data_IF_037128071126
#
_entry.id   IF_037128071126
#
_cell.length_a   1.000
_cell.length_b   1.000
_cell.length_c   1.000
_cell.angle_alpha   90.00
_cell.angle_beta   90.00
_cell.angle_gamma   90.00
#
_symmetry.space_group_name_H-M   'P 1'
#
loop_
_entity.id
_entity.type
_entity.pdbx_description
1 polymer ?
#
# COMPACT_ATOMS: atom_id res chain seq x y z
N UNK A 1 -2.22 4.24 14.75
CA UNK A 1 -1.42 5.01 12.89
C UNK A 1 -2.20 6.05 12.45
N UNK A 2 -3.87 5.66 12.03
CA UNK A 2 -4.97 6.22 11.79
C UNK A 2 -4.56 7.64 12.34
N UNK A 3 -4.99 7.93 13.48
CA UNK A 3 -5.22 9.03 14.59
C UNK A 3 -3.75 9.84 14.39
N UNK A 4 -2.35 8.64 14.56
CA UNK A 4 -1.56 9.72 14.00
C UNK A 4 -1.15 9.99 12.85
N UNK A 5 -1.64 10.22 11.52
CA UNK A 5 -1.56 10.98 10.34
C UNK A 5 -2.79 11.24 9.80
N UNK A 6 -4.20 10.82 10.09
CA UNK A 6 -5.05 11.69 9.80
C UNK A 6 -6.05 12.20 11.15
N UNK A 7 -5.40 12.07 11.83
CA UNK A 7 -6.10 12.80 13.49
C UNK A 7 -7.54 11.78 13.67
N UNK A 8 -8.19 11.04 12.96
CA UNK A 8 -9.24 10.15 12.87
C UNK A 8 -8.70 8.19 12.94
N UNK A 9 -9.81 7.99 13.02
CA UNK A 9 -9.47 6.31 12.87
C UNK A 9 -10.68 5.97 12.42
N UNK A 10 -11.80 7.08 11.97
CA UNK A 10 -12.78 6.37 11.37
C UNK A 10 -12.70 6.41 9.50
N UNK A 11 -11.59 5.40 8.97
CA UNK A 11 -11.59 5.68 7.78
C UNK A 11 -11.89 4.36 7.06
N UNK A 12 -12.50 4.53 5.78
CA UNK A 12 -13.20 3.45 5.36
C UNK A 12 -12.24 3.40 3.65
N UNK A 13 -12.76 2.51 2.70
CA UNK A 13 -11.74 2.09 1.89
C UNK A 13 -13.13 1.67 0.51
N UNK A 14 -12.89 2.34 -0.67
CA UNK A 14 -13.47 2.78 -1.73
C UNK A 14 -12.85 1.34 -1.96
N UNK A 15 -12.88 0.03 -2.14
CA UNK A 15 -12.42 -0.95 -3.14
C UNK A 15 -13.48 -1.27 -4.51
N UNK A 16 -14.87 -1.09 -4.51
CA UNK A 16 -14.92 -1.36 -5.98
C UNK A 16 -14.69 -0.52 -6.71
N UNK A 17 -14.50 0.76 -6.68
CA UNK A 17 -13.99 2.14 -7.64
C UNK A 17 -12.28 1.81 -8.05
N UNK A 18 -11.41 0.87 -7.15
CA UNK A 18 -10.06 1.09 -7.00
C UNK A 18 -9.64 0.60 -8.51
N UNK A 19 -8.73 1.01 -9.22
CA UNK A 19 -7.56 0.51 -10.19
C UNK A 19 -6.55 -0.25 -10.19
N UNK A 20 -5.92 0.15 -9.33
CA UNK A 20 -4.33 -0.68 -8.36
C UNK A 20 -4.73 -0.80 -7.23
N UNK A 21 -4.38 -2.13 -6.96
CA UNK A 21 -4.99 -2.63 -5.37
C UNK A 21 -2.93 -3.32 -5.01
N UNK A 22 -2.61 -2.95 -4.50
CA UNK A 22 -1.12 -3.48 -3.08
C UNK A 22 -2.22 -3.98 -2.27
N UNK A 23 -2.12 -5.26 -1.90
CA UNK A 23 -3.19 -6.10 -0.41
C UNK A 23 -1.18 -7.26 0.27
N UNK A 24 -1.41 -6.21 1.72
CA UNK A 24 -0.34 -6.67 2.44
C UNK A 24 -0.83 -7.74 3.31
N UNK A 25 -0.86 -9.33 2.58
CA UNK A 25 -2.11 -10.50 4.07
C UNK A 25 -2.86 -9.84 4.11
N UNK A 26 -3.76 -9.52 3.51
CA UNK A 26 -5.52 -9.64 3.95
C UNK A 26 -6.16 -10.10 3.06
N UNK A 27 -5.95 -11.44 3.53
CA UNK A 27 -7.09 -12.71 2.56
C UNK A 27 -8.48 -12.58 2.92
N UNK A 28 -8.93 -11.55 2.30
CA UNK A 28 -10.39 -11.46 2.42
C UNK A 28 -11.27 -12.09 2.23
N UNK A 29 -10.84 -13.50 1.62
CA UNK A 29 -11.80 -14.81 1.42
C UNK A 29 -12.06 -15.69 2.35
N UNK A 30 -10.78 -15.74 3.02
CA UNK A 30 -11.20 -16.42 4.67
C UNK A 30 -11.13 -15.58 6.11
N UNK A 31 -11.55 -14.35 5.47
CA UNK A 31 -11.76 -13.69 6.69
C UNK A 31 -13.14 -13.38 7.06
N UNK A 32 -14.13 -12.72 8.30
CA UNK A 32 -15.14 -12.35 8.81
C UNK A 32 -15.88 -10.89 7.95
N UNK A 33 -15.34 -10.06 6.70
CA UNK A 33 -15.99 -8.91 6.39
C UNK A 33 -16.38 -9.53 4.96
N UNK A 34 -17.28 -10.24 4.97
CA UNK A 34 -17.70 -11.14 3.69
C UNK A 34 -17.87 -9.40 2.63
N UNK A 35 -18.07 -8.71 3.13
CA UNK A 35 -18.98 -6.88 1.79
C UNK A 35 -17.30 -7.10 1.31
N UNK A 36 -16.16 -7.56 1.88
CA UNK A 36 -14.54 -6.55 1.38
C UNK A 36 -14.19 -7.50 0.33
N UNK A 37 -14.75 -9.12 0.82
CA UNK A 37 -14.70 -9.87 -0.77
C UNK A 37 -15.14 -9.58 -1.85
N UNK A 38 -16.78 -9.52 -1.85
CA UNK A 38 -17.54 -8.98 -2.85
C UNK A 38 -16.84 -7.63 -3.66
N UNK A 39 -16.66 -6.66 -2.78
CA UNK A 39 -16.22 -5.72 -3.12
C UNK A 39 -14.94 -5.83 -4.17
N UNK A 40 -13.77 -6.87 -3.66
CA UNK A 40 -12.55 -6.64 -4.43
C UNK A 40 -12.67 -7.64 -5.29
N UNK A 41 -13.62 -8.59 -5.43
CA UNK A 41 -13.90 -9.47 -6.13
C UNK A 41 -14.32 -8.71 -7.26
N UNK A 42 -15.53 -7.88 -7.56
CA UNK A 42 -16.38 -6.70 -8.61
C UNK A 42 -15.43 -6.12 -8.90
N UNK A 43 -14.43 -5.39 -8.31
CA UNK A 43 -13.02 -4.25 -8.55
C UNK A 43 -12.32 -5.05 -9.84
N UNK A 44 -11.64 -6.33 -8.90
CA UNK A 44 -10.93 -7.51 -10.21
C UNK A 44 -11.91 -7.69 -11.72
N UNK A 45 -13.30 -8.06 -11.49
CA UNK A 45 -13.36 -8.30 -12.39
C UNK A 45 -14.22 -6.88 -13.33
N UNK A 46 -13.43 -5.61 -12.74
CA UNK A 46 -13.73 -4.37 -13.71
C UNK A 46 -12.42 -4.04 -13.80
N UNK A 47 -11.55 -5.13 -13.81
CA UNK A 47 -10.19 -4.64 -14.40
C UNK A 47 -9.05 -3.75 -13.14
N UNK A 48 -9.73 -4.03 -12.35
CA UNK A 48 -8.50 -3.76 -11.19
C UNK A 48 -7.29 -4.44 -11.08
N UNK A 49 -5.49 -4.14 -11.17
CA UNK A 49 -4.40 -4.81 -11.26
C UNK A 49 -3.90 -5.17 -9.54
N UNK A 50 -4.52 -6.36 -8.71
CA UNK A 50 -4.95 -6.56 -7.35
C UNK A 50 -3.19 -7.18 -7.59
N UNK A 51 -2.24 -6.57 -6.60
CA UNK A 51 -1.08 -7.52 -6.24
C UNK A 51 -1.09 -8.01 -5.03
N UNK A 52 -0.47 -9.11 -5.06
CA UNK A 52 -1.21 -9.88 -3.55
C UNK A 52 0.35 -9.96 -2.96
N UNK A 53 1.15 -9.14 -1.78
CA UNK A 53 1.98 -9.58 -0.86
C UNK A 53 1.91 -10.42 0.16
N UNK A 54 1.80 -11.80 0.10
CA UNK A 54 1.61 -13.00 1.16
C UNK A 54 2.52 -13.55 0.95
N UNK A 55 3.61 -14.19 2.36
CA UNK A 55 4.23 -15.31 2.52
C UNK A 55 3.47 -16.30 1.77
N UNK A 56 1.98 -16.48 1.90
CA UNK A 56 1.66 -17.96 1.80
C UNK A 56 0.69 -17.34 0.47
N UNK A 57 0.49 -18.62 -0.45
CA UNK A 57 -0.40 -18.44 -1.63
C UNK A 57 -1.81 -18.65 -0.99
N UNK A 58 -2.29 -17.67 -0.85
CA UNK A 58 -3.25 -17.55 -0.34
C UNK A 58 -5.16 -17.99 -1.22
N UNK A 59 -6.06 -17.59 -0.60
CA UNK A 59 -7.32 -17.70 -1.37
C UNK A 59 -7.07 -16.24 -2.27
N UNK A 60 -7.24 -14.78 -1.73
CA UNK A 60 -6.61 -13.80 -2.14
C UNK A 60 -5.50 -13.68 -2.99
N UNK A 61 -4.59 -14.62 -3.16
CA UNK A 61 -3.12 -14.78 -3.79
C UNK A 61 -3.71 -15.48 -5.31
N UNK A 62 -4.56 -16.41 -5.32
CA UNK A 62 -4.95 -16.82 -6.35
C UNK A 62 -5.79 -16.58 -7.06
N UNK A 63 -6.53 -15.02 -6.47
CA UNK A 63 -7.20 -14.05 -7.78
C UNK A 63 -6.79 -13.35 -7.95
N UNK A 64 -5.67 -12.69 -7.49
CA UNK A 64 -4.41 -11.51 -7.80
C UNK A 64 -4.20 -11.59 -9.04
N UNK A 65 -3.77 -10.32 -9.72
CA UNK A 65 -3.08 -10.43 -10.89
C UNK A 65 -1.61 -10.96 -10.82
N UNK A 66 -0.88 -10.73 -9.77
CA UNK A 66 0.37 -10.79 -9.36
C UNK A 66 0.53 -11.08 -7.78
N UNK A 67 1.37 -12.18 -7.55
CA UNK A 67 1.27 -12.58 -6.31
C UNK A 67 3.26 -12.91 -6.19
N UNK A 68 3.27 -11.89 -4.70
CA UNK A 68 5.01 -11.94 -4.27
C UNK A 68 4.79 -12.61 -3.09
N UNK A 69 5.76 -13.46 -3.09
CA UNK A 69 6.14 -14.10 -1.52
C UNK A 69 6.94 -13.26 -0.67
N UNK A 70 6.25 -12.53 -0.06
CA UNK A 70 7.33 -11.65 0.53
C UNK A 70 7.87 -11.95 2.20
N UNK A 71 9.15 -11.76 2.61
CA UNK A 71 9.65 -12.15 3.66
C UNK A 71 8.66 -11.88 5.02
N UNK A 72 8.29 -12.33 5.54
CA UNK A 72 7.91 -12.82 7.12
C UNK A 72 8.27 -11.41 7.98
N UNK A 73 7.86 -10.18 8.24
CA UNK A 73 8.09 -9.08 8.69
C UNK A 73 9.03 -8.20 7.63
N UNK A 74 9.12 -8.55 6.37
CA UNK A 74 9.66 -7.66 5.55
C UNK A 74 8.58 -6.59 4.66
N UNK A 75 7.26 -6.43 5.12
CA UNK A 75 6.31 -5.83 4.98
C UNK A 75 6.90 -3.65 4.75
N UNK A 76 7.35 -3.76 5.92
CA UNK A 76 7.83 -2.61 6.44
C UNK A 76 9.06 -2.25 5.63
N UNK A 77 10.20 -2.99 5.37
CA UNK A 77 11.10 -2.55 4.16
C UNK A 77 10.03 -2.37 2.55
N UNK A 78 9.37 -2.92 2.28
CA UNK A 78 8.89 -2.79 1.55
C UNK A 78 8.09 -1.76 0.75
N UNK A 79 7.33 -1.39 1.82
CA UNK A 79 6.14 0.47 2.35
C UNK A 79 7.72 1.32 2.31
N UNK A 80 8.95 1.27 2.88
CA UNK A 80 9.73 2.35 3.29
C UNK A 80 10.19 2.32 1.63
N UNK A 81 11.11 1.52 1.42
CA UNK A 81 11.59 1.38 -0.27
C UNK A 81 10.38 2.22 -1.27
N UNK A 82 8.58 1.71 -1.19
CA UNK A 82 7.82 2.28 -1.77
C UNK A 82 7.67 3.69 -1.89
N UNK A 83 7.52 4.30 -0.41
CA UNK A 83 7.60 5.64 -0.13
C UNK A 83 9.03 6.53 -0.97
N UNK A 84 10.27 6.35 -0.31
CA UNK A 84 11.27 6.10 -1.09
C UNK A 84 11.24 6.56 -2.84
N UNK A 85 10.61 5.93 -3.16
CA UNK A 85 10.57 5.58 -4.95
C UNK A 85 9.36 6.73 -5.23
N UNK A 86 8.57 6.99 -4.60
CA UNK A 86 7.27 7.83 -4.85
C UNK A 86 8.03 9.23 -4.59
N UNK A 87 8.74 9.47 -3.95
CA UNK A 87 9.66 10.92 -3.90
C UNK A 87 10.29 10.95 -4.64
N UNK A 88 11.55 10.08 -4.75
CA UNK A 88 12.91 10.77 -5.52
C UNK A 88 12.41 10.68 -7.12
N UNK A 89 11.24 9.84 -7.43
CA UNK A 89 10.99 9.41 -8.70
C UNK A 89 9.86 10.37 -8.95
N UNK A 90 9.80 11.50 -7.93
CA UNK A 90 8.63 12.87 -8.06
C UNK A 90 7.25 12.18 -8.76
N UNK A 91 6.62 11.05 -8.27
CA UNK A 91 5.32 10.20 -8.45
C UNK A 91 4.39 10.67 -7.58
N UNK A 92 4.26 11.51 -6.49
CA UNK A 92 3.67 11.81 -5.69
C UNK A 92 2.22 12.79 -5.83
N UNK A 93 1.54 13.08 -5.39
CA UNK A 93 0.44 14.66 -5.51
C UNK A 93 1.04 15.44 -4.80
N UNK A 94 2.26 16.46 -5.75
CA UNK A 94 2.36 17.36 -5.08
C UNK A 94 1.18 18.69 -4.72
N UNK A 95 0.46 18.64 -5.13
CA UNK A 95 -0.52 19.86 -4.48
C UNK A 95 -1.53 19.48 -3.88
N UNK A 96 -1.72 17.48 -3.70
CA UNK A 96 -2.33 17.82 -2.46
C UNK A 96 -1.15 17.48 -1.43
N UNK A 97 0.01 17.35 -1.28
CA UNK A 97 1.10 17.41 -0.54
C UNK A 97 0.95 18.74 0.09
N UNK A 98 1.70 19.70 -0.55
CA UNK A 98 2.00 21.21 -0.15
C UNK A 98 0.50 21.72 0.07
N UNK A 99 -0.45 21.27 0.15
CA UNK A 99 -2.11 21.95 0.92
C UNK A 99 -2.35 21.18 2.57
N UNK A 100 -2.30 19.97 2.49
CA UNK A 100 -2.63 19.29 3.47
C UNK A 100 -1.91 18.38 3.81
N UNK A 101 -0.56 18.43 3.28
CA UNK A 101 0.18 17.44 4.79
C UNK A 101 1.45 18.31 5.24
N UNK A 102 2.08 17.99 6.35
CA UNK A 102 3.00 18.54 6.92
C UNK A 102 4.28 17.37 7.18
N UNK A 103 4.80 17.81 7.46
CA UNK A 103 6.46 17.11 8.21
C UNK A 103 7.13 16.37 6.29
N UNK A 104 6.71 16.94 5.18
CA UNK A 104 6.77 16.61 3.83
C UNK A 104 8.65 16.55 4.35
N UNK A 105 9.88 17.44 4.32
CA UNK A 105 10.67 17.31 3.90
C UNK A 105 11.95 16.12 4.82
N UNK A 106 11.08 16.18 6.53
CA UNK A 106 11.37 15.41 7.07
C UNK A 106 11.29 13.59 6.85
N UNK A 107 10.12 13.50 6.25
CA UNK A 107 9.60 11.90 5.82
C UNK A 107 10.84 12.17 4.53
N UNK A 108 10.85 13.05 3.66
CA UNK A 108 11.72 12.82 2.62
C UNK A 108 13.65 12.60 3.41
N UNK A 109 14.03 13.08 4.11
CA UNK A 109 15.22 12.67 4.52
C UNK A 109 15.56 11.28 5.55
N UNK A 110 14.23 11.06 5.83
CA UNK A 110 13.95 10.33 6.37
C UNK A 110 13.96 8.91 5.48
N UNK A 111 13.84 8.75 4.76
CA UNK A 111 13.19 7.43 3.85
C UNK A 111 14.89 7.48 2.74
N UNK A 112 15.64 8.21 2.28
CA UNK A 112 16.46 8.76 1.37
C UNK A 112 17.53 7.42 1.37
N UNK A 113 17.59 6.23 2.45
CA UNK A 113 18.45 5.23 2.51
C UNK A 113 17.41 4.03 2.08
N UNK A 114 16.28 4.08 2.33
CA UNK A 114 15.60 2.75 1.98
C UNK A 114 15.34 2.51 0.55
N UNK A 115 16.10 2.40 -0.55
CA UNK A 115 16.46 2.08 -1.49
C UNK A 115 15.61 0.49 -1.83
N UNK A 116 15.06 0.74 -3.28
CA UNK A 116 14.85 -0.87 -3.77
C UNK A 116 15.40 -1.79 -3.64
N UNK A 117 16.87 -1.80 -3.57
CA UNK A 117 18.15 -2.58 -3.87
C UNK A 117 18.35 -3.06 -1.96
N UNK A 118 17.90 -2.09 -1.24
CA UNK A 118 18.11 -2.61 0.46
C UNK A 118 16.73 -3.13 0.40
N UNK A 119 15.76 -2.89 -0.02
CA UNK A 119 14.22 -3.09 0.47
C UNK A 119 14.45 -4.95 -0.07
N UNK A 120 14.95 -4.94 -1.35
CA UNK A 120 15.12 -6.31 -1.83
C UNK A 120 15.32 -7.60 -1.03
N UNK A 121 16.48 -7.14 -0.09
CA UNK A 121 17.30 -8.17 0.81
C UNK A 121 16.55 -8.28 2.04
N UNK A 122 15.58 -7.62 2.49
CA UNK A 122 15.12 -7.40 3.31
C UNK A 122 13.51 -8.06 3.06
N UNK A 123 12.68 -8.12 2.16
CA UNK A 123 11.38 -8.63 1.62
C UNK A 123 11.70 -9.76 0.87
N UNK A 124 12.27 -10.07 0.23
CA UNK A 124 12.51 -10.94 -1.15
C UNK A 124 11.86 -10.60 -1.72
N UNK A 125 11.58 -9.58 -2.42
CA UNK A 125 10.81 -9.13 -3.42
C UNK A 125 11.76 -8.36 -4.64
N UNK A 126 12.27 -8.27 -5.59
CA UNK A 126 13.35 -8.13 -6.80
C UNK A 126 13.20 -6.69 -6.56
N UNK A 127 14.55 -5.60 -6.34
CA UNK A 127 14.47 -4.66 -6.73
C UNK A 127 13.67 -3.71 -8.02
N UNK A 128 14.03 -5.07 -8.96
CA UNK A 128 12.92 -4.30 -9.99
C UNK A 128 11.51 -4.03 -10.22
N UNK A 129 10.99 -5.34 -9.31
CA UNK A 129 9.30 -5.73 -8.91
C UNK A 129 8.67 -4.62 -8.03
N UNK A 130 9.59 -4.30 -7.19
CA UNK A 130 9.34 -3.12 -6.08
C UNK A 130 9.19 -1.62 -6.86
N UNK A 131 10.13 -1.47 -7.59
CA UNK A 131 9.90 -0.09 -8.47
C UNK A 131 8.94 0.09 -9.62
N UNK A 132 8.70 -1.37 -10.13
CA UNK A 132 7.43 -1.32 -11.19
C UNK A 132 6.43 -1.12 -10.08
N UNK A 133 6.11 -2.22 -9.48
CA UNK A 133 4.68 -1.93 -8.43
C UNK A 133 4.38 -0.31 -8.03
N UNK A 134 5.79 0.34 -7.44
CA UNK A 134 5.29 1.87 -6.84
C UNK A 134 4.99 2.64 -7.97
N UNK A 135 5.53 2.43 -9.48
CA UNK A 135 5.63 3.17 -11.01
C UNK A 135 4.03 3.37 -11.13
N UNK A 136 3.66 1.79 -11.02
CA UNK A 136 1.92 1.56 -11.14
C UNK A 136 0.85 1.99 -10.49
N UNK A 137 1.10 2.14 -8.96
CA UNK A 137 0.51 2.45 -7.89
C UNK A 137 0.80 3.84 -8.00
N UNK A 138 1.49 4.34 -8.35
CA UNK A 138 1.40 5.95 -8.64
C UNK A 138 0.85 6.61 -10.01
N UNK A 139 0.88 5.75 -10.90
CA UNK A 139 0.07 6.07 -12.39
C UNK A 139 -1.33 6.02 -12.09
N UNK A 140 -1.66 4.69 -11.22
CA UNK A 140 -3.09 4.06 -11.14
C UNK A 140 -3.89 5.65 -9.97
N UNK A 141 -3.19 6.97 -9.70
CA UNK A 141 -3.82 7.50 -9.02
C UNK A 141 -4.65 8.30 -9.29
N UNK A 142 -5.70 8.48 -8.85
CA UNK A 142 -6.39 8.57 -7.31
C UNK A 142 -7.00 7.19 -6.96
N UNK A 143 -6.76 6.33 -7.91
CA UNK A 143 -7.73 5.65 -7.69
C UNK A 143 -6.79 4.12 -7.33
N UNK A 144 -5.83 4.11 -6.55
CA UNK A 144 -5.21 3.32 -6.13
C UNK A 144 -5.20 3.42 -4.70
N UNK A 145 -5.14 1.89 -3.91
CA UNK A 145 -4.78 1.93 -2.09
C UNK A 145 -3.55 0.96 -1.95
N UNK A 146 -3.59 0.71 -0.60
CA UNK A 146 -2.36 -0.14 -0.35
C UNK A 146 -3.54 -0.65 1.07
N UNK A 147 -4.27 -1.68 0.63
CA UNK A 147 -4.69 -2.58 1.66
C UNK A 147 -4.17 -3.54 2.61
N UNK A 148 -4.41 -3.44 3.88
CA UNK A 148 -3.71 -4.38 5.32
C UNK A 148 -3.88 -5.38 5.67
N UNK A 149 -3.87 -6.65 6.12
CA UNK A 149 -4.65 -7.29 7.26
C UNK A 149 -3.83 -7.15 8.11
N UNK A 150 -4.52 -7.28 9.40
CA UNK A 150 -4.22 -7.49 11.07
C UNK A 150 -3.00 -8.26 11.27
N UNK A 151 -2.73 -9.44 10.45
CA UNK A 151 -1.53 -10.03 11.09
C UNK A 151 -0.73 -9.46 10.45
N UNK A 152 -0.45 -8.77 9.31
CA UNK A 152 1.22 -7.84 8.43
C UNK A 152 1.52 -7.05 10.23
N UNK A 153 0.71 -6.88 10.49
CA UNK A 153 1.12 -6.09 11.14
C UNK A 153 1.53 -6.37 13.35
N UNK A 154 1.57 -7.76 13.45
CA UNK A 154 1.86 -8.31 14.34
C UNK A 154 3.50 -8.46 15.08
N UNK A 155 3.92 -7.10 14.08
CA UNK A 155 5.61 -7.05 14.04
C UNK A 155 5.54 -6.33 15.62
N UNK A 156 7.28 -5.94 15.71
CA UNK A 156 7.88 -4.96 16.84
C UNK A 156 7.41 -3.41 16.05
N UNK A 157 7.85 -3.48 14.75
CA UNK A 157 7.15 -2.32 13.88
C UNK A 157 5.95 -1.91 13.77
N UNK A 158 4.96 -2.45 14.17
CA UNK A 158 3.31 -2.84 13.70
C UNK A 158 3.41 -1.04 13.37
N UNK A 159 3.65 -0.11 14.35
CA UNK A 159 3.29 1.38 14.64
C UNK A 159 3.65 1.88 13.17
N UNK A 160 4.58 1.51 12.25
CA UNK A 160 5.70 1.82 11.91
C UNK A 160 5.26 1.88 10.59
N UNK A 161 4.83 0.64 10.38
CA UNK A 161 4.37 -0.27 9.05
C UNK A 161 2.99 0.53 8.54
N UNK A 162 1.66 0.55 9.63
CA UNK A 162 0.95 1.44 9.31
C UNK A 162 0.32 2.54 9.09
N UNK A 163 1.96 3.27 9.36
CA UNK A 163 1.70 4.74 9.57
C UNK A 163 2.70 4.41 8.03
N UNK A 164 3.32 3.78 7.73
CA UNK A 164 4.30 3.92 6.41
C UNK A 164 3.00 3.53 5.31
N UNK A 165 2.23 2.44 5.51
CA UNK A 165 1.26 2.52 4.27
C UNK A 165 0.14 3.39 4.39
N UNK A 166 -0.44 4.47 5.06
CA UNK A 166 -1.28 5.48 5.51
C UNK A 166 -0.54 6.53 4.81
N UNK A 167 0.89 7.09 5.13
CA UNK A 167 1.58 7.93 4.29
C UNK A 167 1.38 7.57 3.05
N UNK A 168 1.71 6.51 2.59
CA UNK A 168 1.80 5.83 1.24
C UNK A 168 0.60 6.36 0.19
N UNK A 169 -0.23 5.63 0.77
CA UNK A 169 -1.58 6.63 0.26
C UNK A 169 -1.99 8.05 0.53
N UNK A 170 -1.70 8.75 1.40
CA UNK A 170 -1.69 10.44 1.01
C UNK A 170 -0.76 10.72 -0.08
N UNK A 171 0.18 10.43 0.13
CA UNK A 171 1.28 10.96 -0.93
C UNK A 171 0.78 10.58 -2.45
N UNK A 172 -0.15 9.86 -2.70
CA UNK A 172 -1.02 9.67 -4.35
C UNK A 172 -1.97 10.55 -4.08
N UNK A 173 -2.78 10.89 -3.03
CA UNK A 173 -3.67 11.73 -2.78
C UNK A 173 -4.77 11.07 -3.08
N UNK A 174 -5.18 10.25 -2.36
CA UNK A 174 -6.16 9.13 -3.11
C UNK A 174 -7.37 9.59 -1.98
N UNK A 175 -7.13 10.45 -1.10
CA UNK A 175 -7.94 10.21 0.35
C UNK A 175 -8.97 10.98 -0.04
N UNK A 176 -10.26 10.95 0.56
CA UNK A 176 -11.71 11.48 -0.13
C UNK A 176 -11.88 11.41 -1.63
N UNK A 177 -11.13 10.58 -2.44
CA UNK A 177 -11.46 10.33 -3.92
C UNK A 177 -11.89 9.05 -4.31
N UNK A 178 -12.95 8.20 -4.85
CA UNK A 178 -13.22 7.49 -5.84
C UNK A 178 -11.94 6.44 -5.89
N UNK A 179 -12.31 5.05 -5.25
CA UNK A 179 -10.71 4.32 -5.45
C UNK A 179 -9.87 4.40 -4.10
N UNK A 180 -10.24 5.49 -3.30
CA UNK A 180 -9.01 5.89 -2.19
C UNK A 180 -9.76 5.37 -0.77
N UNK A 181 -9.38 6.16 0.03
CA UNK A 181 -9.94 6.06 1.62
C UNK A 181 -10.71 7.01 1.12
N UNK A 182 -11.73 7.07 2.58
CA UNK A 182 -12.93 8.00 3.10
C UNK A 182 -13.30 8.14 4.12
#
# INVERSE_FOLDING_TARGET
ALETVFGTSGVDRDFGKCKYMINLGHNVYEGVVISYARAITEAVENGCKLISLDPRYSVLSSKATEWHPVRPGGDTAFMLALINILITDNLYDKKFVEKYCEGFEELKASVVNYTPEWAAKECDISAKDIKRIAQEYAKAAPAAMIDYGHRVTYTPEEIELRRAIVIANVLIGNIEKPGGYY
#
